data_IF_107565002452
#
_entry.id   IF_107565002452
#
_cell.length_a   1.000
_cell.length_b   1.000
_cell.length_c   1.000
_cell.angle_alpha   90.00
_cell.angle_beta   90.00
_cell.angle_gamma   90.00
#
_symmetry.space_group_name_H-M   'P 1'
#
loop_
_entity.id
_entity.type
_entity.pdbx_description
1 polymer ?
#
# COMPACT_ATOMS: atom_id res chain seq x y z
N UNK A 1 -10.71 -11.55 17.00
CA UNK A 1 -9.46 -10.74 17.05
C UNK A 1 -9.94 -9.93 15.95
N UNK A 2 -10.71 -10.00 15.00
CA UNK A 2 -11.43 -9.04 14.11
C UNK A 2 -11.88 -7.85 15.16
N UNK A 3 -11.49 -6.66 14.59
CA UNK A 3 -12.06 -5.42 15.30
C UNK A 3 -12.23 -5.21 17.17
N UNK A 4 -10.39 -5.56 17.32
CA UNK A 4 -10.46 -5.85 18.78
C UNK A 4 -9.95 -4.26 18.87
N UNK A 5 -9.52 -3.30 17.96
CA UNK A 5 -9.80 -2.19 17.74
C UNK A 5 -10.68 -1.18 17.54
N UNK A 6 -11.09 -1.52 16.92
CA UNK A 6 -12.41 -1.27 16.13
C UNK A 6 -12.70 0.87 16.39
N UNK A 7 -12.55 1.14 18.01
CA UNK A 7 -12.75 2.35 18.36
C UNK A 7 -12.02 3.38 17.82
N UNK A 8 -10.62 2.82 17.42
CA UNK A 8 -9.41 3.43 17.05
C UNK A 8 -9.40 3.39 15.18
N UNK A 9 -10.72 2.85 14.41
CA UNK A 9 -10.85 3.11 13.23
C UNK A 9 -10.59 3.74 12.20
N UNK A 10 -10.67 5.32 12.62
CA UNK A 10 -10.75 6.63 11.81
C UNK A 10 -9.31 6.59 12.47
N UNK A 11 -8.66 6.64 13.31
CA UNK A 11 -7.21 7.22 13.44
C UNK A 11 -6.29 6.26 12.98
N UNK A 12 -6.77 4.81 12.46
CA UNK A 12 -6.13 3.86 11.73
C UNK A 12 -6.29 4.38 10.45
N UNK A 13 -7.15 4.39 10.32
CA UNK A 13 -7.38 5.47 8.68
C UNK A 13 -6.41 6.50 8.14
N UNK A 14 -6.32 7.62 9.39
CA UNK A 14 -5.29 8.84 9.16
C UNK A 14 -3.86 8.48 8.75
N UNK A 15 -3.42 7.38 9.57
CA UNK A 15 -2.26 6.79 9.80
C UNK A 15 -2.18 5.90 8.65
N UNK A 16 -2.66 5.17 7.86
CA UNK A 16 -2.46 4.42 7.09
C UNK A 16 -2.33 5.49 5.66
N UNK A 17 -3.47 6.30 5.50
CA UNK A 17 -3.37 7.16 4.91
C UNK A 17 -1.85 8.30 4.74
N UNK A 18 -1.88 8.65 5.49
CA UNK A 18 -0.80 9.44 5.81
C UNK A 18 0.78 8.64 5.19
N UNK A 19 0.72 7.45 5.63
CA UNK A 19 1.94 6.59 5.70
C UNK A 19 1.86 5.99 3.70
N UNK A 20 0.70 5.71 3.54
CA UNK A 20 0.82 5.24 1.77
C UNK A 20 1.01 6.79 1.34
N UNK A 21 0.52 7.79 1.79
CA UNK A 21 1.28 9.02 0.73
C UNK A 21 2.52 9.48 0.74
N UNK A 22 2.89 9.17 1.83
CA UNK A 22 4.81 9.57 2.24
C UNK A 22 5.46 8.22 1.44
N UNK A 23 5.18 7.22 2.35
CA UNK A 23 5.92 5.90 1.61
C UNK A 23 5.62 5.73 0.28
N UNK A 24 4.67 6.00 -0.54
CA UNK A 24 3.75 5.61 -2.43
C UNK A 24 4.07 6.65 -3.17
N UNK A 25 2.51 7.17 -2.75
CA UNK A 25 1.77 8.01 -3.24
C UNK A 25 2.59 9.27 -4.01
N UNK A 26 3.24 9.99 -3.41
CA UNK A 26 4.40 11.28 -3.39
C UNK A 26 5.57 10.89 -4.00
N UNK A 27 6.70 9.29 -3.43
CA UNK A 27 7.63 9.56 -4.17
C UNK A 27 7.32 8.54 -5.21
N UNK A 28 6.42 8.12 -5.46
CA UNK A 28 6.10 7.33 -6.87
C UNK A 28 5.46 8.48 -8.02
N UNK A 29 4.98 9.50 -7.16
CA UNK A 29 4.20 10.40 -8.16
C UNK A 29 5.28 11.46 -8.79
N UNK A 30 6.46 11.52 -7.95
CA UNK A 30 7.50 12.78 -8.13
C UNK A 30 8.87 12.31 -8.83
N UNK A 31 9.22 11.45 -8.06
CA UNK A 31 10.92 10.72 -8.21
C UNK A 31 10.78 9.23 -7.71
N UNK A 32 10.17 8.89 -9.34
CA UNK A 32 10.28 7.11 -8.95
C UNK A 32 11.25 6.54 -9.50
N UNK A 33 12.17 6.76 -10.06
CA UNK A 33 13.15 6.11 -10.23
C UNK A 33 14.27 6.45 -9.08
N UNK A 34 14.25 7.49 -8.33
CA UNK A 34 15.09 7.51 -7.17
C UNK A 34 14.33 6.12 -6.20
N UNK A 35 13.11 6.68 -5.99
CA UNK A 35 12.19 5.47 -4.66
C UNK A 35 12.78 4.23 -5.35
N UNK A 36 12.42 3.69 -6.40
CA UNK A 36 12.80 2.37 -7.03
C UNK A 36 13.89 2.15 -6.67
N UNK A 37 15.61 2.85 -6.70
CA UNK A 37 16.56 2.74 -6.19
C UNK A 37 16.74 2.03 -4.69
N UNK A 38 15.96 3.12 -3.77
CA UNK A 38 16.02 2.67 -2.26
C UNK A 38 15.01 1.12 -1.87
N UNK A 39 14.13 0.81 -3.10
CA UNK A 39 13.97 -0.66 -2.88
C UNK A 39 14.82 -1.42 -3.66
N UNK A 40 16.29 -0.62 -4.32
CA UNK A 40 16.94 -1.81 -5.07
C UNK A 40 16.96 -2.26 -6.18
N UNK A 41 16.08 -1.96 -6.71
CA UNK A 41 15.42 -2.26 -8.20
C UNK A 41 16.49 -1.64 -9.13
N UNK A 42 17.37 -3.26 -10.00
CA UNK A 42 17.67 -2.77 -11.17
C UNK A 42 16.79 -1.80 -12.22
N UNK A 43 17.18 -0.43 -12.49
CA UNK A 43 16.56 0.10 -13.84
C UNK A 43 16.85 -0.53 -14.97
N UNK A 44 15.93 -0.83 -15.90
CA UNK A 44 16.05 -1.29 -17.30
C UNK A 44 16.26 0.18 -18.19
N UNK A 45 16.81 0.22 -19.13
CA UNK A 45 16.90 1.42 -20.35
C UNK A 45 16.37 1.22 -21.33
N UNK A 46 15.59 1.84 -22.15
CA UNK A 46 14.95 3.32 -21.35
C UNK A 46 13.97 3.35 -19.98
N UNK A 47 13.87 4.45 -19.36
CA UNK A 47 13.30 4.69 -18.45
C UNK A 47 12.11 4.95 -18.41
N UNK A 48 11.38 5.73 -19.86
CA UNK A 48 10.22 6.12 -19.89
C UNK A 48 8.94 5.64 -19.61
N UNK A 49 9.27 3.89 -19.91
CA UNK A 49 8.12 3.26 -19.38
C UNK A 49 7.84 3.26 -17.57
N UNK A 50 9.04 2.90 -16.91
CA UNK A 50 9.02 2.86 -15.80
C UNK A 50 8.74 4.16 -15.39
N UNK A 51 8.90 5.08 -15.72
CA UNK A 51 8.47 6.46 -15.12
C UNK A 51 6.89 6.81 -15.09
N UNK A 52 6.64 6.08 -16.66
CA UNK A 52 5.05 6.08 -16.24
C UNK A 52 4.38 5.41 -15.66
N UNK A 53 4.48 3.74 -15.57
CA UNK A 53 4.20 3.16 -14.46
C UNK A 53 4.24 3.62 -13.04
N UNK A 54 5.44 4.00 -12.75
CA UNK A 54 5.70 4.53 -11.58
C UNK A 54 4.85 5.87 -10.88
N UNK A 55 4.76 6.93 -12.15
CA UNK A 55 3.95 7.91 -11.58
C UNK A 55 2.11 7.08 -11.51
N UNK A 56 1.83 6.43 -12.67
CA UNK A 56 0.63 6.50 -12.51
C UNK A 56 0.27 5.22 -11.85
N UNK A 57 1.48 4.02 -10.97
CA UNK A 57 0.54 3.47 -9.50
C UNK A 57 0.93 4.98 -8.11
N UNK A 58 1.79 6.02 -8.49
CA UNK A 58 1.70 6.70 -7.61
C UNK A 58 0.32 7.38 -7.41
N UNK A 59 -0.31 8.07 -8.62
CA UNK A 59 -1.66 8.62 -8.58
C UNK A 59 -2.47 7.34 -7.93
N UNK A 60 -2.99 6.07 -8.26
CA UNK A 60 -3.42 5.40 -7.75
C UNK A 60 -3.48 4.99 -6.30
N UNK A 61 -1.94 5.31 -5.24
CA UNK A 61 -1.75 5.36 -4.09
C UNK A 61 -2.17 5.81 -3.26
N UNK A 62 -1.81 7.42 -4.33
CA UNK A 62 -2.55 9.00 -3.56
C UNK A 62 -4.16 8.83 -3.46
N UNK A 63 -4.70 8.81 -4.52
CA UNK A 63 -6.06 8.29 -4.41
C UNK A 63 -6.89 7.74 -3.56
N UNK A 64 -6.19 6.30 -3.36
CA UNK A 64 -6.41 5.62 -2.16
C UNK A 64 -6.48 6.14 -0.58
N UNK A 65 -5.11 7.05 -0.60
CA UNK A 65 -5.22 7.94 0.62
C UNK A 65 -6.30 8.92 0.89
N UNK A 66 -6.11 9.23 -0.15
CA UNK A 66 -7.22 10.73 0.37
C UNK A 66 -8.26 10.15 0.30
N UNK A 67 -9.13 9.25 -0.20
CA UNK A 67 -10.22 8.51 0.31
C UNK A 67 -10.39 7.80 1.64
N UNK A 68 -8.85 7.34 2.05
CA UNK A 68 -8.91 7.05 3.63
C UNK A 68 -9.56 8.26 4.56
N UNK A 69 -8.97 9.28 4.00
CA UNK A 69 -9.04 10.35 4.76
C UNK A 69 -10.78 10.89 4.86
N UNK A 70 -11.18 10.84 3.99
CA UNK A 70 -12.86 10.76 3.49
C UNK A 70 -13.26 9.48 4.25
N UNK A 71 -13.04 8.52 3.93
CA UNK A 71 -13.73 6.97 5.06
C UNK A 71 -13.55 7.56 6.54
N UNK A 72 -12.40 7.61 6.78
CA UNK A 72 -12.40 7.88 8.48
C UNK A 72 -13.12 8.90 8.62
N UNK A 73 -13.57 10.16 8.26
CA UNK A 73 -15.09 10.96 8.33
C UNK A 73 -16.32 10.39 8.35
N UNK A 74 -16.44 9.48 7.55
CA UNK A 74 -18.15 8.77 7.25
C UNK A 74 -18.18 7.22 7.83
N UNK A 75 -18.49 6.83 8.84
CA UNK A 75 -19.01 5.85 9.46
C UNK A 75 -19.41 4.74 8.67
N UNK A 76 -20.48 5.21 7.51
CA UNK A 76 -21.38 3.76 6.78
C UNK A 76 -20.10 3.91 5.59
N UNK A 77 -19.19 4.66 5.47
CA UNK A 77 -17.89 4.16 4.30
C UNK A 77 -16.87 3.47 4.63
N UNK A 78 -16.55 3.14 5.82
CA UNK A 78 -15.36 2.55 6.53
C UNK A 78 -15.76 0.98 6.39
N UNK A 79 -16.42 0.05 6.49
CA UNK A 79 -16.71 -1.31 6.27
C UNK A 79 -16.33 -1.49 5.03
N UNK A 80 -16.41 -0.70 3.74
CA UNK A 80 -16.47 -1.10 2.26
C UNK A 80 -14.78 -0.64 1.80
N UNK A 81 -14.35 0.52 2.66
CA UNK A 81 -12.93 1.23 2.89
C UNK A 81 -11.88 -0.35 3.50
N UNK A 82 -12.35 -0.43 4.61
CA UNK A 82 -11.22 -1.41 5.03
C UNK A 82 -11.17 -2.86 4.21
N UNK A 83 -12.49 -3.32 3.46
CA UNK A 83 -12.44 -4.32 2.89
C UNK A 83 -11.68 -3.79 1.57
N UNK A 84 -11.68 -2.88 0.95
CA UNK A 84 -10.68 -2.68 -0.04
C UNK A 84 -9.24 -2.52 0.30
N UNK A 85 -9.19 -2.55 1.49
CA UNK A 85 -7.83 -2.44 1.85
C UNK A 85 -7.25 -3.57 1.84
N UNK A 86 -7.93 -4.65 2.64
CA UNK A 86 -7.39 -5.91 2.69
C UNK A 86 -7.67 -6.60 1.42
N UNK A 87 -8.30 -6.90 1.04
CA UNK A 87 -8.32 -6.71 -0.96
C UNK A 87 -6.77 -6.04 -1.64
N UNK A 88 -6.37 -5.23 -1.16
CA UNK A 88 -5.24 -4.75 -1.62
C UNK A 88 -3.74 -5.21 -1.07
N UNK A 89 -3.88 -5.84 0.12
CA UNK A 89 -3.14 -6.07 0.59
C UNK A 89 -2.40 -7.36 0.40
N UNK A 90 -3.85 -8.23 0.74
CA UNK A 90 -3.60 -9.87 0.12
C UNK A 90 -3.56 -9.59 -1.40
N UNK A 91 -3.73 -9.09 -2.09
CA UNK A 91 -3.22 -8.73 -3.43
C UNK A 91 -2.08 -8.24 -4.05
N UNK A 92 -1.61 -7.46 -3.01
CA UNK A 92 0.13 -7.19 -2.71
C UNK A 92 1.15 -8.41 -2.45
N UNK A 93 0.47 -8.60 -1.49
CA UNK A 93 1.09 -10.19 -0.81
C UNK A 93 1.15 -11.27 -1.37
N UNK A 94 0.28 -11.56 -2.67
CA UNK A 94 0.08 -12.52 -3.61
C UNK A 94 0.79 -12.32 -4.62
N UNK A 95 1.53 -10.74 -5.10
CA UNK A 95 2.07 -10.10 -5.89
C UNK A 95 3.19 -10.75 -5.62
N UNK A 96 3.98 -10.09 -4.61
CA UNK A 96 5.24 -10.10 -3.94
C UNK A 96 5.89 -11.74 -3.92
N UNK A 97 4.57 -12.62 -3.55
CA UNK A 97 4.52 -13.86 -3.53
C UNK A 97 5.48 -14.44 -4.76
N UNK A 98 4.20 -13.72 -5.94
CA UNK A 98 4.72 -14.48 -7.37
C UNK A 98 6.13 -14.06 -7.95
N UNK A 99 6.97 -12.83 -7.01
CA UNK A 99 7.91 -12.30 -7.86
C UNK A 99 8.93 -12.72 -6.84
N UNK A 100 9.01 -13.19 -5.93
CA UNK A 100 9.84 -13.88 -5.60
C UNK A 100 10.50 -15.73 -5.01
N UNK A 101 9.22 -16.72 -6.08
CA UNK A 101 9.45 -17.59 -6.84
C UNK A 101 9.70 -17.22 -8.20
N UNK A 102 9.44 -16.06 -8.57
CA UNK A 102 10.35 -15.85 -10.00
C UNK A 102 11.50 -15.42 -10.42
N UNK A 103 11.83 -15.03 -8.63
CA UNK A 103 13.06 -14.36 -8.70
C UNK A 103 13.39 -13.11 -9.68
N UNK A 104 12.32 -12.25 -9.72
CA UNK A 104 12.41 -11.51 -10.68
C UNK A 104 12.16 -9.72 -9.83
N UNK A 105 12.06 -10.28 -8.46
CA UNK A 105 11.86 -8.66 -7.42
C UNK A 105 13.25 -8.68 -6.13
N UNK A 106 14.06 -7.72 -6.18
CA UNK A 106 15.75 -7.74 -5.33
C UNK A 106 14.81 -8.17 -3.84
N UNK A 107 15.44 -8.15 -2.46
CA UNK A 107 15.27 -8.86 -1.36
C UNK A 107 14.44 -7.77 -0.43
N UNK A 108 14.83 -6.94 -0.49
CA UNK A 108 14.24 -5.77 -0.09
C UNK A 108 12.44 -6.02 -0.34
N UNK A 109 11.56 -6.04 -1.54
CA UNK A 109 10.86 -6.77 -1.86
C UNK A 109 10.20 -8.18 -1.25
N UNK A 110 11.58 -8.72 -1.48
CA UNK A 110 10.81 -10.50 -0.83
C UNK A 110 10.36 -10.10 0.92
N UNK A 111 11.03 -9.14 1.19
CA UNK A 111 11.65 -8.72 2.60
C UNK A 111 9.55 -8.44 2.85
N UNK A 112 9.12 -7.65 1.91
CA UNK A 112 7.57 -6.82 1.90
C UNK A 112 6.25 -7.70 2.18
N UNK A 113 6.91 -9.26 1.64
CA UNK A 113 5.76 -10.50 2.16
C UNK A 113 5.12 -9.95 3.61
N UNK A 114 6.32 -10.34 4.53
CA UNK A 114 6.23 -10.69 5.54
C UNK A 114 5.31 -9.04 6.30
N UNK A 115 5.83 -7.91 5.88
CA UNK A 115 5.37 -6.46 5.73
C UNK A 115 3.54 -6.63 5.36
N UNK A 116 3.52 -7.39 3.86
CA UNK A 116 2.33 -7.07 3.62
C UNK A 116 1.05 -8.14 4.68
N UNK A 117 1.75 -9.64 5.11
CA UNK A 117 0.98 -10.20 6.22
C UNK A 117 0.71 -9.41 7.19
N UNK A 118 1.44 -8.72 8.08
CA UNK A 118 1.93 -7.74 9.20
C UNK A 118 0.68 -7.15 9.44
N UNK A 119 0.70 -5.99 7.83
CA UNK A 119 -0.41 -4.63 7.88
C UNK A 119 -1.50 -5.44 6.98
N UNK A 120 -1.90 -6.44 6.67
CA UNK A 120 -3.12 -7.10 6.68
C UNK A 120 -3.92 -7.79 8.30
N UNK A 121 -2.96 -8.26 8.99
CA UNK A 121 -3.43 -8.95 10.09
C UNK A 121 -3.91 -7.51 10.97
N UNK A 122 -2.91 -6.35 10.99
CA UNK A 122 -3.38 -4.97 11.89
C UNK A 122 -4.30 -4.64 11.51
N UNK A 123 -4.78 -4.66 10.06
CA UNK A 123 -5.87 -3.96 9.45
C UNK A 123 -7.49 -4.78 10.02
N UNK A 124 -7.23 -6.11 10.03
CA UNK A 124 -8.10 -6.63 10.65
C UNK A 124 -8.44 -6.48 12.14
N UNK A 125 -7.29 -5.86 12.92
CA UNK A 125 -7.82 -5.61 14.01
C UNK A 125 -8.31 -4.45 14.26
N UNK A 126 -8.48 -3.36 13.47
CA UNK A 126 -9.12 -2.37 13.33
C UNK A 126 -10.44 -2.01 12.81
N UNK A 127 -11.03 -3.19 12.32
CA UNK A 127 -11.92 -3.45 11.13
C UNK A 127 -13.12 -2.89 11.81
N UNK A 128 -14.29 -2.04 11.38
CA UNK A 128 -15.04 -1.45 12.20
C UNK A 128 -16.11 -2.67 11.97
N UNK A 129 -16.60 -3.53 12.43
CA UNK A 129 -17.69 -4.62 13.02
C UNK A 129 -18.52 -3.61 13.79
#
# INVERSE_FOLDING_TARGET
MIGIWQSYSDVYLYVVGVAMLAAFGIPLLVVPLRWSRVFRWEIPQPENLVVFLGRSLGIFCSLLAIFAFIAAGSPDAKPFYFDLMLSVLASMGALHVYGAIKKIQPVTETVEIILWVVLFLITLCFYPI
#
